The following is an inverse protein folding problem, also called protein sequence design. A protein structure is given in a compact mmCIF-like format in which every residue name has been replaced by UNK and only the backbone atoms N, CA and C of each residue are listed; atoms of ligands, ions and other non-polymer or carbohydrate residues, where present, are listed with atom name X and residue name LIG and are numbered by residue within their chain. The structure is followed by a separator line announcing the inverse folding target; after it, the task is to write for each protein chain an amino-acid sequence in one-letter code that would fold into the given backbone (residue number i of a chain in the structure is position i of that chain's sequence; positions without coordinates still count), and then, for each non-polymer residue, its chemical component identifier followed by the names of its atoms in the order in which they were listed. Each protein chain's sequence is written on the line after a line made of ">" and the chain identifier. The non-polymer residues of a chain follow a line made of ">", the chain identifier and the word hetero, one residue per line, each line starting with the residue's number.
data_IF_153074272108
#
_entry.id   IF_153074272108
#
_cell.length_a   1.000
_cell.length_b   1.000
_cell.length_c   1.000
_cell.angle_alpha   90.00
_cell.angle_beta   90.00
_cell.angle_gamma   90.00
#
_symmetry.space_group_name_H-M   'P 1'
#
loop_
_entity.id
_entity.type
_entity.pdbx_description
1 polymer ?
#
# COMPACT_ATOMS: atom_id res chain seq x y z
N UNK A 1 -11.48 -41.65 -6.38
CA UNK A 1 -11.68 -40.76 -4.69
C UNK A 1 -11.26 -39.52 -5.00
N UNK A 2 -11.56 -38.32 -5.33
CA UNK A 2 -11.10 -37.09 -5.51
C UNK A 2 -10.89 -36.24 -4.03
N UNK A 3 -9.60 -36.66 -3.96
CA UNK A 3 -8.75 -35.65 -2.79
C UNK A 3 -9.17 -33.78 -2.51
N UNK A 4 -9.83 -33.77 -1.57
CA UNK A 4 -10.45 -32.15 -0.97
C UNK A 4 -8.98 -31.73 -1.09
N UNK A 5 -8.70 -30.03 -1.18
CA UNK A 5 -7.64 -29.53 -0.97
C UNK A 5 -8.28 -28.61 0.45
N UNK A 6 -7.03 -28.73 1.48
CA UNK A 6 -7.20 -28.39 2.48
C UNK A 6 -8.06 -26.55 3.08
N UNK A 7 -8.89 -26.48 3.37
CA UNK A 7 -9.61 -24.97 3.33
C UNK A 7 -8.07 -24.18 4.15
N UNK A 8 -7.81 -23.17 3.44
CA UNK A 8 -6.91 -21.94 3.80
C UNK A 8 -7.77 -21.62 5.29
N UNK A 9 -6.89 -21.65 6.21
CA UNK A 9 -7.22 -21.28 7.53
C UNK A 9 -7.24 -19.58 7.21
N UNK A 10 -8.37 -19.27 7.10
CA UNK A 10 -8.12 -17.62 7.21
C UNK A 10 -8.10 -16.92 8.52
N UNK A 11 -6.39 -16.05 9.16
CA UNK A 11 -6.36 -15.95 10.29
C UNK A 11 -7.67 -15.36 10.92
N UNK A 12 -7.76 -15.69 11.96
CA UNK A 12 -9.47 -15.21 12.76
C UNK A 12 -9.06 -14.06 12.95
N UNK A 13 -10.16 -12.79 12.74
CA UNK A 13 -10.57 -11.80 13.16
C UNK A 13 -10.51 -11.56 15.00
N UNK A 14 -9.07 -11.36 15.41
CA UNK A 14 -9.39 -10.89 16.92
C UNK A 14 -10.19 -9.72 17.08
N UNK A 15 -10.74 -9.54 18.01
CA UNK A 15 -11.71 -9.12 18.50
C UNK A 15 -10.78 -7.89 18.68
N UNK A 16 -11.22 -6.52 18.75
CA UNK A 16 -10.22 -5.58 20.07
C UNK A 16 -10.46 -5.82 21.34
N UNK A 17 -9.38 -5.25 22.10
CA UNK A 17 -9.48 -5.98 23.66
C UNK A 17 -10.47 -4.90 24.07
N UNK A 18 -11.29 -5.53 25.64
CA UNK A 18 -12.65 -4.28 25.87
C UNK A 18 -11.85 -2.91 25.91
N UNK A 19 -12.39 -2.10 26.50
CA UNK A 19 -12.23 -0.77 26.50
C UNK A 19 -11.70 -0.97 27.87
N UNK A 20 -10.34 -0.38 27.44
CA UNK A 20 -9.79 0.22 29.40
C UNK A 20 -10.30 1.45 29.92
N UNK A 21 -10.35 1.08 30.94
CA UNK A 21 -10.98 2.57 31.87
C UNK A 21 -10.37 3.82 31.03
N UNK A 22 -10.68 4.62 30.68
CA UNK A 22 -9.85 6.19 30.27
C UNK A 22 -9.42 6.49 31.72
N UNK A 23 -8.32 6.74 31.49
CA UNK A 23 -7.18 7.82 31.92
C UNK A 23 -7.75 9.02 31.18
N UNK A 24 -8.10 10.63 31.96
CA UNK A 24 -8.68 11.80 31.76
C UNK A 24 -8.14 12.38 30.98
N UNK A 25 -8.29 11.61 29.13
CA UNK A 25 -7.29 12.08 28.39
C UNK A 25 -6.00 13.14 28.63
N UNK A 26 -5.15 12.77 28.56
CA UNK A 26 -4.07 14.30 28.26
C UNK A 26 -3.95 14.79 26.96
N UNK A 27 -5.08 15.76 26.99
CA UNK A 27 -5.50 16.98 25.87
C UNK A 27 -4.13 16.73 25.56
N UNK A 28 -3.79 16.13 24.27
CA UNK A 28 -2.60 16.56 22.97
C UNK A 28 -2.10 17.91 23.42
N UNK A 29 -0.84 18.21 23.93
CA UNK A 29 -0.75 18.96 23.65
C UNK A 29 -0.69 19.87 22.68
N UNK A 30 -0.38 20.77 22.29
CA UNK A 30 -0.67 21.55 20.71
C UNK A 30 0.87 21.38 20.20
N UNK A 31 1.61 20.23 20.33
CA UNK A 31 2.98 20.01 19.65
C UNK A 31 2.48 20.48 18.19
N UNK A 32 3.29 21.16 17.74
CA UNK A 32 3.39 21.57 16.41
C UNK A 32 3.66 20.05 15.29
N UNK A 33 3.55 19.16 15.60
CA UNK A 33 3.66 17.78 14.71
C UNK A 33 2.60 17.63 13.80
N UNK A 34 2.93 17.98 12.48
CA UNK A 34 2.59 17.26 11.30
C UNK A 34 1.16 16.34 11.47
N UNK A 35 0.20 16.65 11.51
CA UNK A 35 -0.97 15.88 11.39
C UNK A 35 -1.05 14.59 10.31
N UNK A 36 -1.25 13.33 10.23
CA UNK A 36 -0.23 12.25 9.54
C UNK A 36 -1.28 12.53 8.68
N UNK A 37 -1.34 12.83 7.27
CA UNK A 37 -1.86 12.75 6.13
C UNK A 37 -1.35 11.51 4.81
N UNK A 38 -2.09 10.62 4.97
CA UNK A 38 -1.98 9.28 4.11
C UNK A 38 -1.37 9.85 2.83
N UNK A 39 -0.93 9.58 2.33
CA UNK A 39 0.06 9.52 0.58
C UNK A 39 -1.42 8.93 0.11
N UNK A 40 -1.85 9.62 -1.58
CA UNK A 40 -2.99 9.17 -2.02
C UNK A 40 -2.52 8.98 -3.41
N UNK A 41 -2.17 7.81 -3.73
CA UNK A 41 -1.18 7.61 -5.27
C UNK A 41 -2.87 7.90 -6.41
N UNK A 42 -3.78 7.13 -5.65
CA UNK A 42 -4.77 7.22 -6.33
C UNK A 42 -5.24 8.80 -7.19
N UNK A 43 -4.86 9.96 -6.42
CA UNK A 43 -5.11 10.62 -6.70
C UNK A 43 -4.17 11.30 -7.68
N UNK A 44 -3.16 10.78 -7.75
CA UNK A 44 -2.02 11.40 -8.59
C UNK A 44 -2.60 11.48 -10.44
N UNK A 45 -1.78 12.29 -11.20
CA UNK A 45 -2.01 11.96 -12.53
C UNK A 45 -1.72 10.54 -13.14
N UNK A 46 -0.63 10.22 -12.33
CA UNK A 46 0.13 8.73 -13.34
C UNK A 46 -0.21 8.00 -13.09
N UNK A 47 -1.48 8.13 -11.90
CA UNK A 47 -2.42 6.38 -11.46
C UNK A 47 -2.85 6.17 -12.46
N UNK A 48 -3.99 6.92 -13.24
CA UNK A 48 -5.23 6.82 -14.01
C UNK A 48 -4.52 6.18 -15.69
N UNK A 49 -3.32 6.67 -15.96
CA UNK A 49 -2.71 6.73 -17.29
C UNK A 49 -2.23 4.93 -16.95
N UNK A 50 -1.69 4.49 -16.04
CA UNK A 50 -0.69 3.53 -16.02
C UNK A 50 -2.20 2.01 -15.89
N UNK A 51 -2.87 2.47 -15.11
CA UNK A 51 -4.36 1.96 -14.62
C UNK A 51 -5.10 1.80 -16.12
N UNK A 52 -5.12 2.91 -17.21
CA UNK A 52 -5.73 2.75 -17.92
C UNK A 52 -4.81 1.52 -19.33
N UNK A 53 -3.72 2.37 -19.12
CA UNK A 53 -2.53 1.51 -20.38
C UNK A 53 -1.42 0.47 -20.36
N UNK A 54 -1.68 -0.25 -19.13
CA UNK A 54 -0.49 -0.87 -18.54
C UNK A 54 -0.72 -2.12 -19.76
N UNK A 55 -1.73 -2.83 -19.62
CA UNK A 55 -2.01 -3.81 -19.99
C UNK A 55 -1.74 -3.62 -21.95
N UNK A 56 -2.39 -2.70 -21.94
CA UNK A 56 -1.84 -2.41 -23.93
C UNK A 56 -0.65 -2.68 -24.09
N UNK A 57 0.39 -1.57 -22.97
CA UNK A 57 1.76 -1.43 -22.92
C UNK A 57 2.28 -2.37 -23.23
N UNK A 58 2.38 -3.34 -22.54
CA UNK A 58 3.11 -4.63 -21.97
C UNK A 58 2.74 -5.79 -23.19
N UNK A 59 1.76 -5.94 -23.67
CA UNK A 59 1.23 -6.54 -25.15
C UNK A 59 1.93 -6.04 -26.32
N UNK A 60 1.80 -4.60 -26.39
CA UNK A 60 2.55 -4.15 -27.55
C UNK A 60 3.90 -3.78 -27.21
N UNK A 61 4.91 -4.15 -25.98
CA UNK A 61 5.93 -4.39 -26.22
C UNK A 61 6.60 -5.53 -26.34
N UNK A 62 5.77 -6.71 -26.06
CA UNK A 62 5.67 -7.67 -26.39
C UNK A 62 5.85 -8.53 -28.11
N UNK A 63 4.75 -7.69 -28.53
CA UNK A 63 4.95 -7.99 -30.05
C UNK A 63 6.14 -6.79 -30.70
N UNK A 64 6.26 -6.08 -30.46
CA UNK A 64 7.56 -5.28 -30.98
C UNK A 64 8.64 -5.70 -30.48
N UNK A 65 9.25 -7.01 -29.06
CA UNK A 65 10.22 -8.01 -28.97
C UNK A 65 10.40 -8.94 -30.56
N UNK A 66 11.43 -8.67 -31.12
CA UNK A 66 11.80 -9.87 -32.13
C UNK A 66 12.17 -11.33 -31.27
N UNK A 67 12.33 -11.19 -30.01
CA UNK A 67 12.55 -12.42 -29.06
C UNK A 67 11.50 -12.58 -27.66
N UNK A 68 10.33 -11.82 -28.29
CA UNK A 68 9.20 -12.00 -27.23
C UNK A 68 9.80 -12.05 -25.65
N UNK A 69 10.51 -11.18 -25.10
CA UNK A 69 10.56 -11.23 -23.57
C UNK A 69 9.90 -10.53 -23.21
N UNK A 70 9.74 -9.11 -24.18
CA UNK A 70 8.94 -7.66 -23.79
C UNK A 70 9.75 -6.96 -23.05
N UNK A 71 8.90 -6.64 -22.10
CA UNK A 71 9.73 -5.38 -20.82
C UNK A 71 9.87 -6.81 -19.75
N UNK A 72 11.39 -6.03 -19.03
CA UNK A 72 11.55 -6.63 -17.90
C UNK A 72 10.82 -6.87 -16.57
N UNK A 73 10.70 -8.45 -16.43
CA UNK A 73 9.79 -8.75 -15.65
C UNK A 73 9.51 -7.40 -13.95
N UNK A 74 10.84 -6.90 -13.77
CA UNK A 74 11.14 -6.29 -12.56
C UNK A 74 10.38 -4.64 -12.47
N UNK A 75 9.99 -4.18 -13.91
CA UNK A 75 9.17 -3.28 -14.43
C UNK A 75 7.91 -3.47 -14.32
N UNK A 76 7.27 -4.80 -15.20
CA UNK A 76 5.98 -4.95 -15.01
C UNK A 76 5.81 -5.08 -13.59
N UNK A 77 6.09 -6.04 -12.50
CA UNK A 77 5.95 -5.75 -11.15
C UNK A 77 5.94 -4.59 -10.17
N UNK A 78 7.10 -3.56 -10.95
CA UNK A 78 6.73 -2.09 -10.10
C UNK A 78 5.60 -1.59 -10.78
N UNK A 79 5.35 -1.74 -11.66
CA UNK A 79 3.78 -1.23 -11.77
C UNK A 79 2.32 -1.53 -11.42
N UNK A 80 2.34 -3.40 -11.71
CA UNK A 80 1.18 -3.63 -11.02
C UNK A 80 1.28 -3.48 -9.42
N UNK A 81 2.79 -3.29 -8.79
CA UNK A 81 2.55 -3.14 -7.33
C UNK A 81 2.39 -1.57 -6.52
N UNK A 82 2.67 -0.71 -7.75
CA UNK A 82 2.25 1.19 -7.94
C UNK A 82 1.04 1.11 -7.65
N UNK A 83 -0.19 0.39 -8.69
CA UNK A 83 -1.74 -0.14 -8.50
C UNK A 83 -1.91 -0.35 -7.47
N UNK A 84 -1.57 -1.00 -6.75
CA UNK A 84 -1.75 -1.42 -5.31
C UNK A 84 -1.50 -0.71 -4.04
N UNK A 85 -0.46 0.48 -4.08
CA UNK A 85 -0.01 1.27 -3.26
C UNK A 85 -0.94 1.94 -2.34
N UNK A 86 -1.09 1.72 -1.07
CA UNK A 86 -1.96 2.22 -0.69
C UNK A 86 -3.45 2.65 -1.10
N UNK A 87 -3.65 1.21 -1.09
CA UNK A 87 -4.88 0.96 -1.05
C UNK A 87 -5.27 0.00 -0.01
N UNK A 88 -6.40 0.27 0.78
CA UNK A 88 -7.11 -0.51 1.67
C UNK A 88 -7.51 -2.02 1.11
N UNK A 89 -8.11 -2.10 0.48
CA UNK A 89 -7.95 -3.59 -0.67
C UNK A 89 -6.89 -4.32 -0.52
N UNK A 90 -5.84 -3.91 -0.89
CA UNK A 90 -4.74 -4.54 -0.99
C UNK A 90 -4.15 -4.76 0.37
N UNK A 91 -4.49 -4.21 1.46
CA UNK A 91 -3.36 -4.81 3.01
C UNK A 91 -3.49 -3.27 3.28
N UNK A 92 -3.67 -3.32 4.72
CA UNK A 92 -3.07 -2.35 5.87
C UNK A 92 -3.32 -2.99 7.11
N UNK A 93 -2.27 -2.20 7.99
CA UNK A 93 -1.87 -2.34 8.99
C UNK A 93 -3.25 -1.73 9.91
N UNK A 94 -3.43 -1.97 11.10
CA UNK A 94 -4.53 -1.82 12.28
C UNK A 94 -3.75 -1.33 13.42
N UNK A 95 -3.40 0.00 13.81
CA UNK A 95 -2.82 0.74 15.01
C UNK A 95 -4.23 1.22 15.90
N UNK A 96 -4.27 1.25 17.23
CA UNK A 96 -5.18 1.65 18.46
C UNK A 96 -4.51 2.15 19.64
N UNK A 97 -4.44 3.54 19.43
CA UNK A 97 -4.00 3.60 20.65
C UNK A 97 -4.81 3.50 22.20
N UNK A 98 -4.04 3.20 23.27
CA UNK A 98 -4.40 3.14 24.44
C UNK A 98 -5.20 4.41 25.43
N UNK A 99 -4.29 5.02 24.80
CA UNK A 99 -4.88 6.35 25.61
C UNK A 99 -5.69 7.43 25.12
N UNK A 100 -5.79 7.52 23.87
CA UNK A 100 -6.91 8.06 23.28
C UNK A 100 -7.68 7.64 22.63
N UNK A 101 -7.65 6.27 22.57
CA UNK A 101 -8.53 5.22 21.78
C UNK A 101 -8.94 4.89 20.45
N UNK A 102 -7.81 5.90 19.55
CA UNK A 102 -8.37 5.95 18.32
C UNK A 102 -7.62 4.70 17.34
N UNK A 103 -8.45 4.62 16.38
CA UNK A 103 -8.24 3.69 15.66
C UNK A 103 -7.33 4.37 14.19
N UNK A 104 -6.19 4.34 13.55
CA UNK A 104 -5.53 4.01 12.87
C UNK A 104 -5.48 2.74 11.53
N UNK A 105 -5.69 2.76 10.34
CA UNK A 105 -5.53 2.09 9.55
C UNK A 105 -4.55 2.47 7.81
N UNK A 106 -3.19 2.52 8.13
CA UNK A 106 -2.54 2.61 7.59
C UNK A 106 -2.34 1.51 6.49
N UNK A 107 -2.86 2.23 4.90
CA UNK A 107 -2.20 1.33 3.96
C UNK A 107 -1.05 0.36 3.77
N UNK A 108 -0.62 -0.25 3.02
CA UNK A 108 0.77 -0.88 2.59
C UNK A 108 1.25 -0.05 1.51
N UNK A 109 2.64 0.06 2.06
CA UNK A 109 3.00 0.91 0.27
C UNK A 109 3.97 -0.21 -0.27
N UNK A 110 4.07 -0.13 -1.87
CA UNK A 110 4.67 -1.12 -2.59
C UNK A 110 6.63 -1.50 -2.11
N UNK A 111 6.53 -0.43 -1.37
CA UNK A 111 8.18 -0.31 -1.16
C UNK A 111 9.01 -0.38 -2.44
N UNK A 112 8.52 0.05 -3.53
CA UNK A 112 9.36 0.32 -4.82
C UNK A 112 10.07 1.41 -5.21
N UNK A 113 10.86 1.54 -6.14
CA UNK A 113 12.30 2.09 -6.14
C UNK A 113 11.75 2.71 -7.55
N UNK A 114 11.08 2.43 -8.67
CA UNK A 114 10.83 3.04 -10.18
C UNK A 114 9.45 4.06 -9.55
N UNK A 115 8.28 3.41 -10.08
CA UNK A 115 7.35 4.73 -10.45
C UNK A 115 6.67 5.20 -10.12
N UNK A 116 6.47 4.39 -8.55
CA UNK A 116 5.39 5.14 -7.43
C UNK A 116 6.38 6.60 -6.79
N UNK A 117 5.42 7.65 -7.49
CA UNK A 117 6.21 8.78 -6.89
C UNK A 117 6.06 8.79 -5.19
N UNK A 118 4.89 8.28 -4.29
CA UNK A 118 4.86 8.39 -3.10
C UNK A 118 5.45 7.66 -2.35
N UNK A 119 6.33 6.77 -3.22
CA UNK A 119 7.31 5.54 -1.90
C UNK A 119 8.98 5.69 -2.36
N UNK A 120 9.27 6.44 -3.87
CA UNK A 120 10.06 7.08 -4.44
C UNK A 120 10.54 8.03 -3.76
N UNK A 121 9.77 9.48 -3.03
CA UNK A 121 9.75 10.69 -2.67
C UNK A 121 10.16 10.41 -1.21
N UNK A 122 9.40 9.49 -0.77
CA UNK A 122 9.67 9.15 0.96
C UNK A 122 10.82 8.42 1.03
N UNK A 123 11.44 7.76 -0.24
CA UNK A 123 12.54 6.99 0.13
C UNK A 123 13.85 8.17 0.17
N UNK A 124 13.91 8.87 -0.98
CA UNK A 124 14.61 10.18 -1.14
C UNK A 124 14.81 10.92 0.05
N UNK A 125 13.73 11.47 0.67
CA UNK A 125 13.67 11.78 2.08
C UNK A 125 14.18 11.36 3.35
N UNK A 126 14.51 9.89 3.00
CA UNK A 126 14.97 9.13 4.27
C UNK A 126 16.87 8.98 4.09
N UNK A 127 16.99 9.43 2.73
CA UNK A 127 18.46 9.26 2.24
C UNK A 127 19.51 10.83 2.31
N UNK A 128 18.64 11.75 1.93
CA UNK A 128 19.47 12.78 1.92
C UNK A 128 19.77 13.72 3.45
N UNK A 129 20.36 12.51 4.31
CA UNK A 129 21.11 12.98 5.07
C UNK A 129 22.77 13.24 5.25
#
# INVERSE_FOLDING_TARGET
>A
MVRTPPVSRRPAWRPPPPPVPRSPARRPAPGHGRVYRPRRPTETALYPLVQHHLETCLAEAQDADPMGWGVPKWVERDFRSYLRCRILAHGFARMWCTDCGHDRLPAFSCKGRGVCPSCNARRMAEVAA
#
